data_IF_847874005753
#
_entry.id   IF_847874005753
#
_cell.length_a   1.000
_cell.length_b   1.000
_cell.length_c   1.000
_cell.angle_alpha   90.00
_cell.angle_beta   90.00
_cell.angle_gamma   90.00
#
_symmetry.space_group_name_H-M   'P 1'
#
loop_
_entity.id
_entity.type
_entity.pdbx_description
1 polymer ?
#
# COMPACT_ATOMS: atom_id res chain seq x y z
N UNK A 1 34.73 6.70 12.54
CA UNK A 1 34.20 5.70 12.09
C UNK A 1 32.86 5.38 11.15
N UNK A 2 32.25 6.38 10.12
CA UNK A 2 31.05 6.21 9.70
C UNK A 2 30.91 4.85 9.23
N UNK A 3 30.33 4.41 9.91
CA UNK A 3 29.72 2.76 9.11
C UNK A 3 28.72 3.28 7.93
N UNK A 4 28.91 3.14 6.52
CA UNK A 4 28.08 3.62 5.42
C UNK A 4 27.76 2.17 5.27
N UNK A 5 26.09 2.09 5.40
CA UNK A 5 26.02 0.48 5.22
C UNK A 5 25.66 0.45 3.31
N UNK A 6 25.97 -0.60 2.87
CA UNK A 6 26.27 -0.96 1.44
C UNK A 6 24.77 -0.59 1.00
N UNK A 7 24.97 0.23 0.10
CA UNK A 7 23.97 0.27 -0.83
C UNK A 7 22.47 -0.89 -1.53
N UNK A 8 23.34 -2.04 -1.40
CA UNK A 8 22.28 -3.37 -1.94
C UNK A 8 21.67 -3.32 -0.67
N UNK A 9 21.94 -3.14 0.73
CA UNK A 9 21.51 -3.77 1.82
C UNK A 9 20.67 -2.58 2.25
N UNK A 10 20.50 -1.25 1.79
CA UNK A 10 20.33 -0.24 2.43
C UNK A 10 19.03 -0.30 2.28
N UNK A 11 17.94 -0.49 1.37
CA UNK A 11 16.75 -0.56 1.35
C UNK A 11 16.10 -2.18 2.13
N UNK A 12 16.76 -2.86 1.76
CA UNK A 12 16.14 -4.04 2.92
C UNK A 12 16.07 -3.21 4.60
N UNK A 13 17.00 -2.47 4.93
CA UNK A 13 17.38 -2.41 6.07
C UNK A 13 16.77 -1.52 6.44
N UNK A 14 16.31 -0.25 5.81
CA UNK A 14 14.94 0.37 5.94
C UNK A 14 13.70 -0.20 5.88
N UNK A 15 13.49 -1.31 5.09
CA UNK A 15 12.09 -2.07 4.99
C UNK A 15 11.91 -2.57 6.42
N UNK A 16 13.14 -3.36 6.85
CA UNK A 16 12.95 -4.23 8.15
C UNK A 16 12.96 -2.84 9.41
N UNK A 17 13.27 -1.84 8.98
CA UNK A 17 13.23 -1.25 10.00
C UNK A 17 11.72 -0.61 10.35
N UNK A 18 10.72 -0.46 9.08
CA UNK A 18 9.80 -0.30 9.21
C UNK A 18 8.64 -1.45 9.43
N UNK A 19 8.96 -2.57 8.90
CA UNK A 19 8.07 -4.05 9.55
C UNK A 19 8.65 -4.15 10.91
N UNK A 20 9.89 -3.55 11.85
CA UNK A 20 10.10 -3.77 13.18
C UNK A 20 9.04 -2.85 13.87
N UNK A 21 8.65 -1.28 13.40
CA UNK A 21 7.86 -0.41 13.61
C UNK A 21 6.48 -0.75 14.00
N UNK A 22 5.92 -1.42 12.38
CA UNK A 22 4.63 -2.13 12.23
C UNK A 22 4.25 -3.21 13.36
N UNK A 23 5.24 -3.93 13.52
CA UNK A 23 5.72 -5.30 14.46
C UNK A 23 5.38 -4.65 15.79
N UNK A 24 5.82 -3.76 16.31
CA UNK A 24 5.82 -2.87 17.96
C UNK A 24 4.26 -2.17 17.90
N UNK A 25 4.19 -1.63 17.04
CA UNK A 25 2.84 -1.22 16.73
C UNK A 25 1.56 -2.02 16.86
N UNK A 26 1.74 -3.48 16.36
CA UNK A 26 0.47 -4.09 16.16
C UNK A 26 0.75 -4.62 17.26
N UNK A 27 1.54 -5.13 17.85
CA UNK A 27 1.79 -5.66 19.51
C UNK A 27 1.36 -4.64 20.41
N UNK A 28 1.19 -3.48 20.53
CA UNK A 28 0.72 -2.57 20.98
C UNK A 28 -0.76 -2.24 20.94
N UNK A 29 -1.10 -2.47 20.20
CA UNK A 29 -2.67 -2.20 19.96
C UNK A 29 -4.01 -3.36 20.29
N UNK A 30 -4.67 -3.09 21.56
CA UNK A 30 -4.89 -4.12 22.36
C UNK A 30 -6.15 -5.27 22.15
N UNK A 31 -7.38 -4.62 20.82
CA UNK A 31 -7.95 -4.74 20.39
C UNK A 31 -7.58 -5.82 19.09
N UNK A 32 -8.35 -7.30 19.87
CA UNK A 32 -7.95 -8.05 18.29
C UNK A 32 -8.10 -8.34 16.73
N UNK A 33 -9.79 -7.37 17.09
CA UNK A 33 -10.21 -6.57 15.51
C UNK A 33 -8.97 -5.84 14.64
N UNK A 34 -8.77 -4.63 15.70
CA UNK A 34 -7.80 -3.97 14.43
C UNK A 34 -6.50 -4.62 14.18
N UNK A 35 -6.53 -5.01 15.34
CA UNK A 35 -4.94 -6.20 14.81
C UNK A 35 -5.12 -7.05 13.52
N UNK A 36 -6.25 -7.64 13.73
CA UNK A 36 -6.55 -8.55 12.52
C UNK A 36 -6.82 -7.35 11.03
N UNK A 37 -7.56 -6.67 11.12
CA UNK A 37 -7.64 -5.73 10.28
C UNK A 37 -6.50 -5.03 9.75
N UNK A 38 -5.82 -4.63 10.74
CA UNK A 38 -3.92 -4.18 10.19
C UNK A 38 -3.49 -5.32 9.74
N UNK A 39 -3.52 -6.41 9.86
CA UNK A 39 -3.09 -8.05 9.18
C UNK A 39 -3.47 -7.53 7.50
N UNK A 40 -5.02 -7.75 7.65
CA UNK A 40 -5.36 -7.83 6.04
C UNK A 40 -4.92 -6.60 5.60
N UNK A 41 -5.14 -5.35 6.00
CA UNK A 41 -4.46 -4.19 5.31
C UNK A 41 -3.43 -4.46 4.20
N UNK A 42 -2.56 -4.93 5.66
CA UNK A 42 -1.05 -5.37 4.74
C UNK A 42 -0.51 -6.03 4.09
N UNK A 43 -1.24 -7.17 4.09
CA UNK A 43 -1.29 -8.46 3.10
C UNK A 43 -1.69 -7.85 2.24
N UNK A 44 -2.66 -7.08 1.64
CA UNK A 44 -3.61 -6.04 0.67
C UNK A 44 -2.51 -5.78 -0.35
N UNK A 45 -1.94 -4.60 0.77
CA UNK A 45 -1.44 -3.44 0.49
C UNK A 45 0.07 -4.05 -0.09
N UNK A 46 0.60 -5.51 0.43
CA UNK A 46 2.08 -5.83 0.15
C UNK A 46 1.89 -6.42 -1.40
N UNK A 47 0.75 -6.59 -1.93
CA UNK A 47 0.35 -7.26 -3.45
C UNK A 47 0.96 -5.75 -4.29
N UNK A 48 0.72 -4.71 -4.15
CA UNK A 48 1.47 -3.24 -4.92
C UNK A 48 3.37 -3.76 -4.96
N UNK A 49 3.62 -4.28 -3.94
CA UNK A 49 5.20 -4.81 -4.59
C UNK A 49 5.17 -5.36 -6.30
N UNK A 50 3.83 -5.80 -6.50
CA UNK A 50 4.10 -6.27 -7.65
C UNK A 50 3.57 -5.31 -8.98
N UNK A 51 3.83 -4.17 -8.57
CA UNK A 51 3.50 -3.15 -9.56
C UNK A 51 4.92 -2.38 -9.48
N UNK A 52 6.02 -2.61 -9.24
CA UNK A 52 7.38 -2.08 -8.88
C UNK A 52 7.80 -2.00 -10.48
N UNK A 53 7.83 -3.05 -11.61
CA UNK A 53 8.29 -3.43 -12.46
C UNK A 53 7.73 -1.60 -13.13
N UNK A 54 6.41 -1.57 -13.22
CA UNK A 54 6.04 0.06 -14.06
C UNK A 54 7.19 0.96 -13.15
N UNK A 55 7.17 1.14 -12.04
CA UNK A 55 8.13 2.22 -11.60
C UNK A 55 9.91 2.11 -11.82
N UNK A 56 10.07 1.29 -12.36
CA UNK A 56 11.49 0.62 -12.54
C UNK A 56 11.81 0.65 -13.53
N UNK A 57 12.74 1.41 -14.57
CA UNK A 57 13.61 2.29 -14.15
C UNK A 57 12.78 3.82 -14.45
N UNK A 58 12.03 4.09 -14.63
CA UNK A 58 11.01 5.12 -15.20
C UNK A 58 11.26 6.18 -14.49
N UNK A 59 11.13 5.76 -12.82
CA UNK A 59 11.08 6.62 -11.60
C UNK A 59 11.90 6.58 -10.93
N UNK A 60 12.55 5.23 -10.77
CA UNK A 60 13.66 4.81 -9.77
C UNK A 60 14.08 4.00 -10.20
N UNK A 61 16.10 3.51 -9.92
CA UNK A 61 16.29 2.61 -9.66
C UNK A 61 17.52 2.01 -8.83
N UNK A 62 17.03 1.46 -7.87
CA UNK A 62 17.30 0.91 -6.85
C UNK A 62 18.53 -0.04 -6.42
N UNK A 63 19.82 -0.16 -5.71
CA UNK A 63 20.46 -1.08 -5.99
C UNK A 63 19.60 -1.82 -4.57
N UNK A 64 18.69 -3.49 -5.20
CA UNK A 64 18.47 -3.91 -4.74
C UNK A 64 19.62 -5.37 -3.95
N UNK A 65 18.46 -6.00 -3.01
CA UNK A 65 19.27 -6.89 -2.61
C UNK A 65 19.97 -8.15 -3.49
N UNK A 66 20.42 -8.71 -4.10
CA UNK A 66 21.31 -9.78 -5.22
C UNK A 66 21.22 -9.17 -6.38
N UNK A 67 20.60 -7.79 -6.36
CA UNK A 67 20.49 -7.21 -8.10
C UNK A 67 19.06 -7.10 -8.32
N UNK A 68 18.41 -7.96 -7.56
CA UNK A 68 16.47 -8.45 -8.20
C UNK A 68 16.42 -7.61 -8.60
N UNK A 69 16.21 -6.42 -8.74
CA UNK A 69 15.35 -5.09 -9.18
C UNK A 69 16.05 -5.32 -10.70
N UNK A 70 17.40 -5.28 -10.65
CA UNK A 70 17.64 -5.27 -12.24
C UNK A 70 17.58 -6.37 -13.04
N UNK A 71 17.49 -7.56 -12.56
CA UNK A 71 17.47 -8.76 -13.12
C UNK A 71 16.00 -9.31 -13.10
N UNK A 72 15.01 -8.54 -12.69
CA UNK A 72 13.64 -9.39 -12.51
C UNK A 72 12.57 -8.40 -12.82
N UNK A 73 13.15 -6.93 -12.67
CA UNK A 73 11.93 -6.02 -12.07
C UNK A 73 11.73 -5.78 -10.77
N UNK A 74 11.63 -6.51 -10.27
CA UNK A 74 11.81 -6.95 -8.66
C UNK A 74 12.32 -7.10 -7.56
N UNK A 75 11.72 -6.14 -6.71
CA UNK A 75 12.88 -6.70 -5.23
C UNK A 75 11.96 -7.23 -3.92
N UNK A 76 12.72 -7.65 -2.69
CA UNK A 76 12.01 -8.10 -1.66
C UNK A 76 11.28 -7.11 -0.96
N UNK A 77 12.15 -6.00 -1.13
CA UNK A 77 11.85 -4.70 -0.44
C UNK A 77 10.71 -4.40 -0.54
N UNK A 78 10.05 -4.21 -1.69
CA UNK A 78 8.98 -3.18 -1.53
C UNK A 78 8.11 -3.79 -1.33
N UNK A 79 8.29 -5.54 -1.24
CA UNK A 79 7.14 -6.32 -0.72
C UNK A 79 6.84 -6.02 1.01
N UNK A 80 8.13 -5.91 1.21
CA UNK A 80 8.36 -5.55 2.94
C UNK A 80 7.88 -4.48 3.25
N UNK A 81 8.10 -3.20 2.55
CA UNK A 81 7.50 -2.01 2.05
C UNK A 81 6.28 -1.69 2.56
N UNK A 82 5.80 -2.30 1.10
CA UNK A 82 4.07 -2.06 0.85
C UNK A 82 3.43 -2.80 1.91
N UNK A 83 3.73 -3.86 3.15
CA UNK A 83 3.26 -4.34 3.80
C UNK A 83 3.24 -3.34 5.19
N UNK A 84 4.65 -2.69 5.55
CA UNK A 84 4.70 -1.91 6.30
C UNK A 84 4.01 -1.31 6.63
N UNK A 85 3.87 -0.41 5.55
CA UNK A 85 3.39 1.02 5.12
C UNK A 85 2.00 0.82 5.31
N UNK A 86 0.87 0.12 4.44
CA UNK A 86 -0.58 -0.60 4.18
C UNK A 86 -0.89 -0.36 5.78
N UNK A 87 -0.32 -0.98 6.57
CA UNK A 87 -0.54 -1.47 8.21
C UNK A 87 -0.45 -0.38 8.83
N UNK A 88 0.46 0.27 8.53
CA UNK A 88 1.22 1.22 9.61
C UNK A 88 -0.09 2.54 9.39
N UNK A 89 -0.36 2.84 7.77
CA UNK A 89 -1.34 3.70 7.50
C UNK A 89 -2.60 3.04 8.24
N UNK A 90 -3.10 2.18 8.08
CA UNK A 90 -4.71 1.65 8.99
C UNK A 90 -4.48 2.30 10.38
N UNK A 91 -3.32 1.71 10.98
CA UNK A 91 -3.29 2.33 12.33
C UNK A 91 -3.47 3.53 12.52
N UNK A 92 -2.59 4.16 11.85
CA UNK A 92 -2.96 5.85 11.87
C UNK A 92 -4.15 6.72 11.52
N UNK A 93 -4.73 5.92 10.41
CA UNK A 93 -6.12 6.00 10.24
C UNK A 93 -7.16 6.02 11.01
N UNK A 94 -6.90 4.96 12.64
CA UNK A 94 -7.90 4.91 13.16
C UNK A 94 -7.40 5.67 14.56
N UNK A 95 -6.25 5.60 14.16
CA UNK A 95 -5.46 7.07 15.53
C UNK A 95 -6.47 8.17 15.51
N UNK A 96 -6.05 8.63 13.90
CA UNK A 96 -6.98 10.20 13.74
C UNK A 96 -8.48 9.61 13.43
N UNK A 97 -9.37 8.56 13.08
CA UNK A 97 -10.53 8.49 12.94
C UNK A 97 -10.68 7.41 13.55
N UNK A 98 -10.92 7.42 14.65
CA UNK A 98 -11.64 6.49 15.69
C UNK A 98 -12.72 6.22 15.17
N UNK A 99 -13.50 5.59 14.46
CA UNK A 99 -14.39 5.05 13.88
C UNK A 99 -14.88 3.69 15.24
N UNK A 100 -15.87 4.12 16.11
CA UNK A 100 -16.24 2.76 16.73
C UNK A 100 -16.71 1.38 15.56
N UNK A 101 -16.53 0.49 16.30
CA UNK A 101 -17.32 -0.65 15.75
C UNK A 101 -18.68 -0.35 15.02
N UNK A 102 -19.40 0.16 14.27
CA UNK A 102 -20.39 0.07 14.29
C UNK A 102 -21.41 -1.20 14.13
N UNK A 103 -22.36 -1.59 14.96
CA UNK A 103 -23.28 -2.60 14.37
C UNK A 103 -23.29 -3.15 13.34
N UNK A 104 -23.35 -4.36 13.32
CA UNK A 104 -23.38 -5.13 11.53
C UNK A 104 -24.34 -4.26 11.34
N UNK A 105 -24.06 -4.54 10.29
CA UNK A 105 -25.47 -3.35 8.64
C UNK A 105 -26.20 -4.42 9.14
N UNK A 106 -28.06 -4.24 9.07
CA UNK A 106 -29.41 -5.06 9.10
C UNK A 106 -29.12 -5.21 7.91
N UNK A 107 -29.81 -6.19 7.72
CA UNK A 107 -29.67 -7.62 6.56
C UNK A 107 -30.71 -6.51 5.14
N UNK A 108 -31.66 -5.36 6.02
CA UNK A 108 -32.13 -4.38 4.69
C UNK A 108 -30.93 -3.58 4.45
N UNK A 109 -30.24 -2.80 5.00
CA UNK A 109 -29.14 -2.09 4.68
C UNK A 109 -27.63 -3.17 3.65
N UNK A 110 -27.75 -4.27 4.14
CA UNK A 110 -26.83 -5.34 3.00
C UNK A 110 -27.06 -5.65 1.76
N UNK A 111 -28.91 -5.11 1.36
CA UNK A 111 -29.29 -5.60 0.23
C UNK A 111 -29.92 -4.46 -0.72
N UNK A 112 -29.46 -3.43 0.05
CA UNK A 112 -29.79 -1.83 -0.41
C UNK A 112 -29.18 -1.77 -1.95
N UNK A 113 -29.94 -1.67 -2.74
CA UNK A 113 -29.65 -0.90 -4.54
C UNK A 113 -28.04 -0.31 -4.78
N UNK A 114 -27.84 0.45 -3.80
CA UNK A 114 -26.56 1.64 -3.71
C UNK A 114 -25.63 0.59 -3.71
N UNK A 115 -25.14 -0.47 -3.06
CA UNK A 115 -24.12 -1.05 -2.55
C UNK A 115 -23.60 -1.77 -4.38
N UNK A 116 -24.33 -1.69 -5.02
CA UNK A 116 -23.56 -2.34 -6.67
C UNK A 116 -22.90 -1.17 -7.09
N UNK A 117 -23.11 0.56 -6.08
CA UNK A 117 -21.77 1.21 -6.74
C UNK A 117 -20.62 1.14 -6.01
N UNK A 118 -20.60 0.76 -4.97
CA UNK A 118 -19.57 0.29 -4.15
C UNK A 118 -17.91 -0.04 -4.79
N UNK A 119 -18.19 -1.40 -5.51
CA UNK A 119 -17.23 -1.51 -6.67
C UNK A 119 -16.94 -1.18 -7.91
N UNK A 120 -17.67 -0.18 -8.38
CA UNK A 120 -17.32 1.10 -9.77
C UNK A 120 -16.32 1.90 -8.70
N UNK A 121 -16.84 2.17 -7.62
CA UNK A 121 -16.29 3.43 -6.81
C UNK A 121 -14.46 3.07 -6.28
N UNK A 122 -14.62 1.73 -6.06
CA UNK A 122 -13.35 1.23 -5.64
C UNK A 122 -12.22 0.65 -7.05
N UNK A 123 -12.99 0.16 -7.88
CA UNK A 123 -12.41 0.33 -9.18
C UNK A 123 -11.87 1.51 -9.74
N UNK A 124 -12.18 2.77 -9.49
CA UNK A 124 -12.19 3.90 -10.62
C UNK A 124 -10.74 4.30 -10.18
N UNK A 125 -10.23 3.57 -9.18
CA UNK A 125 -8.02 4.39 -9.12
C UNK A 125 -7.64 3.10 -10.45
N UNK A 126 -8.05 1.96 -9.80
CA UNK A 126 -7.04 1.55 -10.89
C UNK A 126 -7.58 1.49 -12.37
N UNK A 127 -9.03 1.85 -12.75
CA UNK A 127 -9.20 1.94 -13.91
C UNK A 127 -8.36 3.66 -14.46
N UNK A 128 -8.45 4.59 -13.56
CA UNK A 128 -8.04 6.17 -14.14
C UNK A 128 -6.39 5.87 -14.46
N UNK A 129 -5.68 5.13 -13.52
CA UNK A 129 -4.60 4.55 -13.30
C UNK A 129 -3.92 4.47 -15.12
N UNK A 130 -4.92 3.27 -15.22
CA UNK A 130 -4.71 2.40 -16.31
C UNK A 130 -4.84 3.02 -17.84
N UNK A 131 -6.02 4.18 -17.38
CA UNK A 131 -6.20 4.89 -18.49
C UNK A 131 -5.01 6.03 -18.53
N UNK A 132 -4.60 6.56 -17.66
CA UNK A 132 -3.56 7.52 -17.54
C UNK A 132 -2.06 6.69 -18.22
N UNK A 133 -1.58 5.62 -17.63
CA UNK A 133 -0.51 5.27 -18.00
C UNK A 133 -0.21 4.46 -19.52
N UNK A 134 -1.41 4.82 -20.13
CA UNK A 134 -1.73 4.11 -21.68
C UNK A 134 -1.78 5.30 -22.75
N UNK A 135 -2.61 6.59 -22.46
CA UNK A 135 -2.56 7.33 -22.88
C UNK A 135 -1.65 9.10 -22.91
N UNK A 136 -0.86 8.73 -21.56
CA UNK A 136 -0.36 9.57 -21.23
C UNK A 136 1.52 9.00 -21.39
N UNK A 137 2.14 10.43 -21.33
CA UNK A 137 3.62 10.20 -21.46
C UNK A 137 4.15 10.08 -20.01
N UNK A 138 3.77 10.68 -18.92
CA UNK A 138 3.85 11.28 -17.66
C UNK A 138 4.60 9.79 -16.89
N UNK A 139 5.52 10.44 -15.76
CA UNK A 139 5.98 9.41 -15.17
C UNK A 139 5.28 8.79 -14.01
N UNK A 140 5.40 7.35 -14.06
CA UNK A 140 3.87 6.54 -13.95
C UNK A 140 3.75 6.60 -12.07
N UNK A 141 4.36 7.44 -11.90
CA UNK A 141 4.37 8.16 -10.21
C UNK A 141 3.37 8.96 -10.37
N UNK A 142 3.45 10.25 -11.12
CA UNK A 142 2.48 10.94 -10.88
C UNK A 142 1.10 10.84 -11.75
N UNK A 143 1.09 9.28 -12.72
CA UNK A 143 -0.22 8.70 -12.66
C UNK A 143 -1.04 8.38 -12.30
N UNK A 144 0.16 7.49 -10.86
CA UNK A 144 -0.10 7.01 -9.55
C UNK A 144 -0.74 7.88 -8.87
N UNK A 145 -0.14 9.35 -8.14
CA UNK A 145 -0.85 10.17 -7.31
C UNK A 145 -2.29 11.01 -8.20
N UNK A 146 -2.24 10.78 -9.47
CA UNK A 146 -3.53 11.58 -9.67
C UNK A 146 -5.04 10.60 -9.50
N UNK A 147 -4.36 9.16 -9.75
CA UNK A 147 -5.48 8.50 -10.18
C UNK A 147 -5.88 8.13 -8.62
N UNK A 148 -4.91 8.11 -7.60
CA UNK A 148 -5.19 7.85 -6.13
C UNK A 148 -6.23 9.25 -5.47
N UNK A 149 -6.05 10.44 -6.03
CA UNK A 149 -6.43 11.51 -6.05
C UNK A 149 -7.85 12.03 -6.19
N UNK A 150 -8.04 11.39 -7.44
CA UNK A 150 -9.40 11.23 -8.24
C UNK A 150 -10.22 10.24 -7.78
N UNK A 151 -9.97 9.07 -7.71
CA UNK A 151 -10.42 8.07 -6.97
C UNK A 151 -11.07 8.57 -5.67
N UNK A 152 -10.18 8.83 -4.88
CA UNK A 152 -10.60 9.29 -3.16
C UNK A 152 -11.38 9.89 -3.40
N UNK A 153 -11.69 11.19 -4.30
CA UNK A 153 -12.80 12.46 -4.13
C UNK A 153 -13.85 11.20 -4.53
N UNK A 154 -13.93 10.36 -6.04
CA UNK A 154 -15.56 9.21 -5.93
C UNK A 154 -15.73 8.42 -5.27
N UNK A 155 -14.77 8.31 -3.82
CA UNK A 155 -15.55 7.32 -2.87
C UNK A 155 -15.57 7.80 -1.53
#
# INVERSE_FOLDING_TARGET
MTYTIPAHVAWLTWSLILLLIWAIVRYRIRSREIRHEMLVVSLCTMLLGFTEPIFVPAYWDPPSLFDLAWKTGFDLESFIFSFAIGGLGYALYMVIFPVGHEPEMTRDERIDARHKYHLPLLLSTPVIFVVLLVMTRLNPIYDAVIAMSLGGIST
#
